data_IF_268926578089
#
_entry.id   IF_268926578089
#
_cell.length_a   1.000
_cell.length_b   1.000
_cell.length_c   1.000
_cell.angle_alpha   90.00
_cell.angle_beta   90.00
_cell.angle_gamma   90.00
#
_symmetry.space_group_name_H-M   'P 1'
#
loop_
_entity.id
_entity.type
_entity.pdbx_description
1 polymer ?
#
# COMPACT_ATOMS: atom_id res chain seq x y z
N UNK A 1 19.82 -1.81 19.58
CA UNK A 1 18.75 -0.92 19.62
C UNK A 1 19.80 -0.23 18.33
N UNK A 2 19.11 0.06 17.05
CA UNK A 2 19.74 0.37 16.05
C UNK A 2 18.63 2.27 15.94
N UNK A 3 19.82 2.47 15.47
CA UNK A 3 19.53 3.99 15.31
C UNK A 3 18.48 4.97 14.84
N UNK A 4 17.20 4.15 13.92
CA UNK A 4 16.05 4.21 13.49
C UNK A 4 15.22 4.19 14.93
N UNK A 5 15.33 3.60 15.86
CA UNK A 5 14.56 3.16 17.10
C UNK A 5 14.52 4.30 17.97
N UNK A 6 15.85 4.77 18.26
CA UNK A 6 16.35 6.09 18.82
C UNK A 6 15.96 7.55 18.11
N UNK A 7 15.61 7.47 16.72
CA UNK A 7 15.28 8.32 16.09
C UNK A 7 13.32 8.32 16.28
N UNK A 8 13.26 7.60 16.40
CA UNK A 8 11.61 7.38 17.02
C UNK A 8 11.16 7.79 18.15
N UNK A 9 12.27 7.31 18.75
CA UNK A 9 11.72 7.58 20.30
C UNK A 9 12.53 9.64 20.88
N UNK A 10 13.08 9.61 20.26
CA UNK A 10 13.74 11.17 20.35
C UNK A 10 12.23 12.02 19.96
N UNK A 11 11.69 11.69 18.65
CA UNK A 11 10.85 12.68 18.00
C UNK A 11 9.41 12.81 19.19
N UNK A 12 9.08 11.40 20.23
CA UNK A 12 8.24 11.20 21.03
C UNK A 12 8.64 11.95 22.41
N UNK A 13 9.67 11.88 22.49
CA UNK A 13 10.11 12.46 23.95
C UNK A 13 10.57 14.10 24.22
N UNK A 14 11.32 14.23 22.97
CA UNK A 14 11.37 15.86 22.42
C UNK A 14 10.55 16.85 22.42
N UNK A 15 9.77 17.77 22.86
CA UNK A 15 8.55 19.09 22.67
C UNK A 15 9.63 19.41 21.69
N UNK A 16 10.46 19.54 21.37
CA UNK A 16 10.82 20.26 20.13
C UNK A 16 10.11 21.07 19.37
N UNK A 17 9.39 22.30 19.70
CA UNK A 17 8.85 23.05 18.90
C UNK A 17 10.41 23.50 17.65
N UNK A 18 10.63 23.16 16.67
CA UNK A 18 11.66 23.67 15.75
C UNK A 18 10.38 24.62 15.38
N UNK A 19 10.20 26.00 15.64
CA UNK A 19 9.78 27.05 14.54
C UNK A 19 10.13 26.74 13.63
N UNK A 20 8.90 26.42 12.41
CA UNK A 20 8.89 26.98 11.21
C UNK A 20 9.46 28.21 11.00
N UNK A 21 10.09 28.77 10.50
CA UNK A 21 10.41 30.14 10.07
C UNK A 21 8.48 30.23 9.18
N UNK A 22 8.30 31.25 9.84
CA UNK A 22 6.71 31.63 8.96
C UNK A 22 7.23 31.89 7.02
N UNK A 23 6.92 30.69 6.59
CA UNK A 23 7.07 30.30 5.28
C UNK A 23 6.44 31.80 5.01
N UNK A 24 6.90 32.62 3.43
CA UNK A 24 6.41 33.35 3.11
C UNK A 24 5.10 33.27 2.18
N UNK A 25 3.87 33.64 2.08
CA UNK A 25 2.64 33.10 1.64
C UNK A 25 3.17 33.24 0.10
N UNK A 26 4.10 32.20 -0.22
CA UNK A 26 4.18 32.16 -1.93
C UNK A 26 2.19 31.17 -2.30
N UNK A 27 1.91 32.02 -2.49
CA UNK A 27 0.60 30.85 -3.58
C UNK A 27 0.74 30.08 -4.04
N UNK A 28 0.72 28.81 -3.27
CA UNK A 28 1.44 27.77 -3.99
C UNK A 28 0.30 27.43 -4.98
N UNK A 29 0.80 27.08 -6.46
CA UNK A 29 -0.15 27.43 -7.20
C UNK A 29 -1.30 26.07 -7.10
N UNK A 30 -2.10 26.23 -7.21
CA UNK A 30 -3.54 25.61 -7.34
C UNK A 30 -3.42 24.16 -8.06
N UNK A 31 -3.88 23.45 -7.31
CA UNK A 31 -3.01 21.62 -7.25
C UNK A 31 -4.38 21.51 -8.61
N UNK A 32 -4.43 21.89 -9.74
CA UNK A 32 -5.62 20.46 -10.50
C UNK A 32 -5.18 19.87 -11.22
N UNK A 33 -5.38 19.06 -11.02
CA UNK A 33 -4.82 17.46 -11.98
C UNK A 33 -5.30 17.86 -13.25
N UNK A 34 -4.02 17.87 -14.61
CA UNK A 34 -4.01 17.99 -15.72
C UNK A 34 -5.34 17.65 -16.40
N UNK A 35 -5.92 18.50 -17.22
CA UNK A 35 -6.91 17.87 -17.95
C UNK A 35 -6.63 16.54 -18.65
N UNK A 36 -6.15 15.87 -19.17
CA UNK A 36 -5.34 14.62 -19.45
C UNK A 36 -5.71 13.37 -18.43
N UNK A 37 -5.04 13.54 -17.30
CA UNK A 37 -5.99 12.53 -16.13
C UNK A 37 -7.62 12.60 -15.98
N UNK A 38 -8.02 12.82 -16.86
CA UNK A 38 -9.70 12.52 -16.84
C UNK A 38 -10.17 11.68 -17.95
N UNK A 39 -9.03 10.80 -18.62
CA UNK A 39 -9.29 9.48 -19.56
C UNK A 39 -9.27 8.24 -18.36
N UNK A 40 -10.22 7.78 -18.52
CA UNK A 40 -11.15 7.07 -17.59
C UNK A 40 -11.08 5.47 -18.42
N UNK A 41 -9.88 5.01 -17.33
CA UNK A 41 -9.68 3.37 -17.18
C UNK A 41 -10.76 2.55 -17.26
N UNK A 42 -11.09 1.87 -18.68
CA UNK A 42 -12.11 1.04 -19.11
C UNK A 42 -11.97 -0.46 -17.62
N UNK A 43 -13.55 -0.36 -16.93
CA UNK A 43 -13.20 -1.85 -15.64
C UNK A 43 -12.34 -2.77 -16.34
N UNK A 44 -12.82 -3.30 -17.50
CA UNK A 44 -12.70 -4.56 -18.38
C UNK A 44 -10.81 -4.49 -18.46
N UNK A 45 -10.47 -3.35 -18.90
CA UNK A 45 -9.23 -3.48 -19.81
C UNK A 45 -8.01 -4.22 -19.05
N UNK A 46 -8.04 -5.66 -19.20
CA UNK A 46 -6.90 -6.22 -18.61
C UNK A 46 -5.53 -6.10 -19.12
N UNK A 47 -5.16 -5.07 -20.11
CA UNK A 47 -4.17 -5.31 -20.57
C UNK A 47 -3.70 -3.64 -20.38
N UNK A 48 -3.96 -2.99 -19.30
CA UNK A 48 -3.42 -1.84 -18.48
C UNK A 48 -2.59 -2.65 -17.15
N UNK A 49 -3.01 -3.95 -16.61
CA UNK A 49 -2.70 -5.09 -16.02
C UNK A 49 -1.21 -5.34 -16.25
N UNK A 50 -0.01 -5.03 -15.29
CA UNK A 50 0.99 -5.72 -15.64
C UNK A 50 1.40 -7.06 -15.66
N UNK A 51 2.10 -8.03 -16.68
CA UNK A 51 1.78 -9.09 -16.56
C UNK A 51 2.97 -9.77 -15.94
N UNK A 52 2.48 -11.31 -15.26
CA UNK A 52 3.17 -12.17 -14.79
C UNK A 52 3.39 -12.74 -14.79
N UNK A 53 4.40 -13.89 -14.53
CA UNK A 53 5.32 -15.34 -14.96
C UNK A 53 3.68 -15.75 -14.85
N UNK A 54 3.63 -16.89 -15.83
CA UNK A 54 2.51 -18.16 -15.98
C UNK A 54 1.10 -17.35 -16.23
N UNK A 55 0.23 -18.26 -16.11
CA UNK A 55 -1.10 -17.86 -16.29
C UNK A 55 -2.37 -17.03 -15.36
N UNK A 56 -1.47 -17.00 -14.11
CA UNK A 56 -2.26 -16.32 -12.41
C UNK A 56 -1.42 -15.19 -12.70
N UNK A 57 -1.97 -14.23 -12.03
CA UNK A 57 -0.89 -12.79 -11.57
C UNK A 57 0.08 -13.44 -10.12
N UNK A 58 -0.87 -14.51 -9.62
CA UNK A 58 0.12 -15.09 -8.35
C UNK A 58 -0.21 -16.43 -7.72
N UNK A 59 -0.10 -16.67 -6.86
CA UNK A 59 -0.55 -18.08 -6.02
C UNK A 59 -0.23 -17.52 -4.40
N UNK A 60 -0.95 -17.90 -3.52
CA UNK A 60 -0.93 -17.85 -2.46
C UNK A 60 -0.79 -19.63 -1.71
N UNK A 61 0.51 -19.55 -0.85
CA UNK A 61 0.96 -20.68 -0.25
C UNK A 61 0.91 -20.63 1.31
N UNK A 62 0.39 -21.78 1.73
CA UNK A 62 0.38 -21.63 3.44
C UNK A 62 1.45 -21.33 4.08
N UNK A 63 1.89 -20.92 5.22
CA UNK A 63 3.07 -20.66 5.96
C UNK A 63 2.36 -20.95 7.16
N UNK A 64 3.18 -22.21 7.50
CA UNK A 64 3.45 -23.39 8.96
C UNK A 64 4.08 -22.19 9.96
N UNK A 65 4.86 -21.32 9.67
CA UNK A 65 5.70 -20.78 10.56
C UNK A 65 4.48 -20.12 11.63
N UNK A 66 4.46 -19.76 12.98
CA UNK A 66 4.23 -19.11 13.58
C UNK A 66 4.77 -17.74 13.61
N UNK A 67 3.80 -16.12 13.62
CA UNK A 67 4.11 -15.36 13.89
C UNK A 67 4.40 -14.36 14.76
N UNK A 68 4.04 -14.73 15.46
CA UNK A 68 5.36 -14.73 16.83
C UNK A 68 6.53 -14.17 16.92
N UNK A 69 6.97 -15.02 16.03
CA UNK A 69 8.31 -15.01 15.52
C UNK A 69 9.03 -13.99 14.43
N UNK A 70 8.14 -13.42 13.65
CA UNK A 70 8.03 -12.35 12.49
C UNK A 70 8.18 -11.18 12.90
N UNK A 71 9.78 -10.70 11.97
CA UNK A 71 10.50 -9.20 12.09
C UNK A 71 10.42 -8.78 10.73
N UNK A 72 9.56 -7.71 10.80
CA UNK A 72 10.37 -6.59 9.78
C UNK A 72 11.84 -6.54 9.32
N UNK A 73 11.97 -6.65 8.09
CA UNK A 73 13.71 -6.09 8.04
C UNK A 73 13.23 -5.20 6.53
N UNK A 74 14.19 -4.23 6.13
CA UNK A 74 14.71 -3.84 5.17
C UNK A 74 15.65 -4.27 4.18
N UNK A 75 15.70 -5.15 3.25
CA UNK A 75 16.86 -5.85 2.26
C UNK A 75 17.87 -4.30 2.36
N UNK A 76 19.07 -4.64 2.69
CA UNK A 76 20.12 -3.56 2.50
C UNK A 76 20.36 -3.14 0.33
N UNK A 77 20.10 -1.89 0.02
CA UNK A 77 20.08 -1.25 -1.07
C UNK A 77 21.13 -2.10 -2.22
N UNK A 78 22.22 -2.38 -1.67
CA UNK A 78 23.24 -3.50 -2.48
C UNK A 78 22.93 -4.68 -2.23
N UNK A 79 22.14 -5.12 -1.87
CA UNK A 79 22.09 -6.83 -1.81
C UNK A 79 20.45 -7.34 -2.08
N UNK A 80 20.59 -8.23 -2.16
CA UNK A 80 19.18 -9.10 -2.18
C UNK A 80 19.17 -9.70 -1.16
N UNK A 81 17.97 -10.21 -1.08
CA UNK A 81 17.49 -11.16 0.07
C UNK A 81 17.54 -13.14 -0.16
N UNK A 82 18.93 -13.55 0.28
CA UNK A 82 19.52 -14.70 0.30
C UNK A 82 17.95 -15.51 0.81
N UNK A 83 17.20 -16.52 0.18
CA UNK A 83 16.08 -16.85 0.41
C UNK A 83 16.42 -18.31 1.92
N UNK A 84 16.04 -18.18 2.71
CA UNK A 84 16.26 -19.96 3.32
C UNK A 84 15.76 -20.99 2.69
N UNK A 85 15.59 -22.25 3.19
CA UNK A 85 15.19 -23.36 2.47
C UNK A 85 14.01 -23.67 2.03
N UNK A 86 12.62 -23.58 3.19
CA UNK A 86 11.12 -23.55 3.06
C UNK A 86 11.02 -22.39 1.92
N UNK A 87 11.72 -21.14 1.47
CA UNK A 87 11.79 -20.31 0.96
C UNK A 87 11.62 -20.55 -0.91
N UNK A 88 12.79 -21.55 -0.45
CA UNK A 88 12.90 -22.38 -1.68
C UNK A 88 11.88 -22.97 -1.81
N UNK A 89 11.75 -23.96 -1.12
CA UNK A 89 10.54 -24.87 -1.16
C UNK A 89 9.59 -24.47 -2.05
N UNK A 90 8.88 -23.19 -0.83
CA UNK A 90 7.60 -22.53 -1.94
C UNK A 90 7.31 -21.97 -2.66
N UNK A 91 8.81 -21.86 -3.30
CA UNK A 91 9.15 -21.26 -4.66
C UNK A 91 8.98 -22.40 -5.93
N UNK A 92 9.44 -23.31 -5.26
CA UNK A 92 9.44 -24.70 -5.97
C UNK A 92 7.78 -24.92 -6.33
N UNK A 93 7.09 -24.69 -5.11
CA UNK A 93 5.32 -24.73 -5.65
C UNK A 93 4.37 -24.02 -5.99
N UNK A 94 5.49 -22.47 -6.00
CA UNK A 94 4.87 -21.74 -7.34
C UNK A 94 5.07 -22.01 -8.30
N UNK A 95 6.44 -22.92 -8.62
CA UNK A 95 6.68 -23.27 -10.00
C UNK A 95 5.80 -24.33 -10.70
N UNK A 96 5.75 -24.77 -9.70
CA UNK A 96 4.12 -25.88 -10.23
C UNK A 96 3.26 -25.42 -10.49
N UNK A 97 2.50 -25.03 -9.51
CA UNK A 97 1.42 -23.96 -9.51
C UNK A 97 1.18 -22.99 -10.63
N UNK A 98 2.30 -22.60 -11.29
CA UNK A 98 2.38 -21.91 -12.46
C UNK A 98 2.56 -22.47 -14.04
N UNK A 99 3.11 -23.68 -13.61
CA UNK A 99 3.18 -24.14 -14.95
C UNK A 99 5.16 -24.06 -15.48
N UNK A 100 5.68 -23.58 -14.30
CA UNK A 100 6.85 -22.87 -15.05
C UNK A 100 8.29 -23.27 -14.40
N UNK A 101 9.14 -23.05 -15.06
CA UNK A 101 10.37 -23.41 -14.57
C UNK A 101 11.66 -22.16 -14.48
N UNK A 102 10.98 -20.73 -13.58
CA UNK A 102 11.94 -20.14 -13.74
C UNK A 102 13.39 -20.35 -12.00
N UNK A 103 14.20 -19.63 -12.72
CA UNK A 103 14.93 -19.57 -11.24
C UNK A 103 14.74 -18.19 -10.44
N UNK A 104 14.81 -18.01 -9.14
CA UNK A 104 14.16 -17.18 -8.49
C UNK A 104 15.64 -16.07 -8.15
N UNK A 105 14.85 -14.71 -8.28
CA UNK A 105 15.36 -14.05 -7.80
C UNK A 105 14.59 -13.50 -6.64
N UNK A 106 14.77 -13.13 -5.66
CA UNK A 106 13.98 -12.91 -4.57
C UNK A 106 14.20 -11.50 -4.38
N UNK A 107 13.49 -10.74 -3.72
CA UNK A 107 13.09 -9.62 -3.25
C UNK A 107 14.84 -8.45 -3.50
N UNK A 108 14.86 -7.54 -4.14
CA UNK A 108 15.87 -6.97 -4.63
C UNK A 108 16.00 -5.74 -3.01
N UNK A 109 17.39 -5.07 -3.65
CA UNK A 109 17.74 -3.93 -2.24
C UNK A 109 16.94 -3.37 -1.99
N UNK A 110 16.51 -2.08 -0.92
CA UNK A 110 15.88 -1.23 -0.52
C UNK A 110 14.10 -2.40 -0.14
N UNK A 111 13.97 -3.29 -0.39
CA UNK A 111 12.72 -3.91 -0.19
C UNK A 111 12.53 -4.30 1.55
N UNK A 112 11.05 -3.61 1.83
CA UNK A 112 10.63 -4.19 2.92
C UNK A 112 10.34 -5.61 3.20
N UNK A 113 10.35 -6.61 3.74
CA UNK A 113 10.06 -8.11 3.95
C UNK A 113 9.68 -8.40 5.27
N UNK A 114 9.25 -9.90 5.29
CA UNK A 114 8.58 -10.16 6.72
C UNK A 114 9.54 -11.83 6.83
N UNK A 115 10.76 -11.50 8.03
CA UNK A 115 11.74 -12.73 8.39
C UNK A 115 11.06 -13.49 9.23
N UNK A 116 11.15 -14.74 9.43
CA UNK A 116 10.89 -15.56 10.46
C UNK A 116 12.21 -15.37 11.15
N UNK A 117 11.78 -15.14 12.70
CA UNK A 117 12.93 -15.63 13.62
C UNK A 117 12.26 -16.56 14.77
N UNK A 118 12.90 -17.23 14.28
CA UNK A 118 12.56 -18.68 15.37
C UNK A 118 12.65 -18.53 16.61
N UNK A 119 11.68 -18.66 17.70
CA UNK A 119 11.43 -19.04 18.66
C UNK A 119 10.46 -19.53 19.34
N UNK A 120 10.64 -20.34 20.20
CA UNK A 120 9.95 -21.06 20.91
C UNK A 120 8.29 -21.19 21.31
N UNK A 121 7.92 -20.19 21.00
CA UNK A 121 6.28 -19.34 20.33
C UNK A 121 5.61 -20.93 19.82
N UNK A 122 4.54 -20.96 20.74
CA UNK A 122 3.57 -21.85 20.64
C UNK A 122 2.54 -21.09 18.83
N UNK A 123 1.48 -22.13 18.48
CA UNK A 123 0.54 -21.47 17.68
C UNK A 123 0.00 -20.32 18.18
N UNK A 124 -0.53 -19.19 17.24
CA UNK A 124 -1.14 -18.00 17.60
C UNK A 124 -2.58 -18.03 17.30
N UNK A 125 -3.31 -19.51 16.80
CA UNK A 125 -4.23 -19.34 16.60
C UNK A 125 -4.62 -18.85 15.02
N UNK A 126 -3.90 -18.03 14.25
CA UNK A 126 -4.46 -17.42 13.32
C UNK A 126 -3.71 -18.46 11.76
N UNK A 127 -4.64 -18.44 10.85
CA UNK A 127 -4.10 -18.89 9.90
C UNK A 127 -2.91 -18.00 8.52
N UNK A 128 -1.97 -18.57 8.08
CA UNK A 128 -0.90 -17.64 7.71
C UNK A 128 -0.69 -18.02 6.51
N UNK A 129 -0.74 -17.19 5.63
CA UNK A 129 -0.11 -17.19 4.46
C UNK A 129 0.69 -16.47 3.17
N UNK A 130 1.47 -16.82 2.62
CA UNK A 130 2.03 -15.89 1.60
C UNK A 130 1.69 -15.93 0.35
N UNK A 131 1.31 -14.76 -0.20
CA UNK A 131 0.96 -14.44 -1.58
C UNK A 131 2.26 -14.28 -2.24
N UNK A 132 2.63 -14.83 -3.25
CA UNK A 132 3.64 -14.98 -4.42
C UNK A 132 3.50 -14.59 -5.92
N UNK A 133 4.18 -13.22 -6.12
CA UNK A 133 3.80 -13.27 -7.57
C UNK A 133 5.41 -13.34 -8.42
N UNK A 134 5.20 -13.35 -9.21
CA UNK A 134 6.95 -13.11 -10.28
C UNK A 134 6.73 -12.46 -11.33
N UNK A 135 7.69 -11.59 -12.04
CA UNK A 135 7.92 -10.72 -13.50
C UNK A 135 9.09 -11.30 -13.90
N UNK A 136 8.71 -11.27 -15.67
CA UNK A 136 10.57 -11.68 -16.12
C UNK A 136 11.85 -10.80 -15.56
N UNK A 137 12.54 -11.67 -15.01
CA UNK A 137 14.01 -10.89 -15.18
C UNK A 137 14.67 -10.29 -16.48
N UNK A 138 15.53 -9.59 -15.93
CA UNK A 138 15.89 -9.43 -17.54
C UNK A 138 17.34 -10.30 -18.18
N UNK A 139 17.36 -11.45 -17.54
CA UNK A 139 18.08 -12.97 -17.40
C UNK A 139 16.86 -13.76 -18.35
N UNK A 140 16.90 -14.31 -19.26
CA UNK A 140 16.11 -15.29 -19.49
C UNK A 140 16.04 -16.37 -18.61
N UNK A 141 14.86 -16.59 -18.23
CA UNK A 141 14.66 -18.12 -17.60
C UNK A 141 14.79 -17.48 -15.78
N UNK A 142 15.16 -16.23 -15.31
CA UNK A 142 15.26 -15.90 -13.84
C UNK A 142 13.51 -15.05 -14.39
N UNK A 143 13.33 -15.04 -12.74
CA UNK A 143 11.74 -14.19 -12.62
C UNK A 143 12.40 -13.70 -11.22
N UNK A 144 11.99 -12.09 -11.29
CA UNK A 144 11.54 -11.38 -9.92
C UNK A 144 10.69 -12.26 -9.18
N UNK A 145 10.85 -12.43 -8.07
CA UNK A 145 9.89 -13.05 -7.09
C UNK A 145 9.57 -12.08 -6.28
N UNK A 146 8.20 -11.60 -6.10
CA UNK A 146 7.65 -10.53 -4.85
C UNK A 146 7.21 -11.21 -3.95
N UNK A 147 7.24 -11.20 -2.77
CA UNK A 147 6.01 -11.91 -1.48
C UNK A 147 5.25 -10.72 -0.40
N UNK A 148 4.12 -11.39 -0.25
CA UNK A 148 3.29 -10.38 0.65
C UNK A 148 2.47 -11.39 1.71
N UNK A 149 2.77 -10.98 2.52
CA UNK A 149 2.86 -12.01 3.79
C UNK A 149 1.16 -11.32 4.31
N UNK A 150 0.09 -12.38 5.04
CA UNK A 150 -1.14 -12.22 5.61
C UNK A 150 -1.38 -13.14 6.57
N UNK A 151 -2.68 -12.79 7.36
CA UNK A 151 -2.71 -13.27 8.31
C UNK A 151 -4.62 -13.50 8.03
N UNK A 152 -4.68 -14.72 8.62
CA UNK A 152 -6.77 -14.84 8.97
C UNK A 152 -6.94 -14.83 10.10
N UNK A 153 -7.95 -14.31 10.35
CA UNK A 153 -8.34 -14.85 11.56
C UNK A 153 -10.38 -14.53 11.49
N UNK A 154 -11.08 -15.12 12.56
CA UNK A 154 -11.83 -15.40 12.84
C UNK A 154 -12.72 -14.73 14.44
N UNK A 155 -13.78 -13.92 14.55
CA UNK A 155 -14.15 -13.93 15.89
C UNK A 155 -14.80 -15.09 16.53
N UNK A 156 -14.16 -15.33 17.36
CA UNK A 156 -14.79 -16.27 18.40
C UNK A 156 -16.34 -16.79 18.38
N UNK A 157 -16.96 -18.24 18.86
CA UNK A 157 -18.13 -18.46 18.60
C UNK A 157 -18.74 -17.83 18.52
N UNK A 158 -19.08 -16.94 17.17
CA UNK A 158 -19.93 -16.22 16.37
C UNK A 158 -19.72 -16.38 14.95
N UNK A 159 -20.54 -16.99 13.56
CA UNK A 159 -20.47 -16.72 12.61
C UNK A 159 -19.80 -15.41 12.04
N UNK A 160 -18.74 -15.19 11.42
CA UNK A 160 -18.40 -13.68 10.58
C UNK A 160 -19.74 -13.03 9.77
N UNK A 161 -20.00 -11.69 9.97
CA UNK A 161 -20.90 -10.96 9.08
C UNK A 161 -20.47 -10.61 8.10
N UNK A 162 -18.93 -10.70 7.69
CA UNK A 162 -18.19 -10.05 6.36
C UNK A 162 -16.54 -10.93 7.10
N UNK A 163 -15.97 -9.82 5.62
CA UNK A 163 -14.66 -10.41 5.87
C UNK A 163 -13.98 -8.66 5.68
N UNK A 164 -13.16 -8.25 6.77
CA UNK A 164 -12.00 -6.84 6.37
C UNK A 164 -10.95 -7.13 6.23
N UNK A 165 -10.60 -6.60 5.03
CA UNK A 165 -9.70 -6.88 4.52
C UNK A 165 -8.44 -5.11 5.41
N UNK A 166 -7.76 -5.55 6.43
CA UNK A 166 -6.76 -4.78 6.75
C UNK A 166 -4.88 -4.79 5.96
N UNK A 167 -5.01 -3.27 5.57
CA UNK A 167 -3.81 -3.08 4.90
C UNK A 167 -3.33 -1.94 5.95
N UNK A 168 -1.68 -2.59 6.51
CA UNK A 168 -0.61 -1.36 6.97
C UNK A 168 -0.03 -0.32 6.30
N UNK A 169 0.75 0.40 7.21
CA UNK A 169 1.91 1.45 6.52
C UNK A 169 2.58 0.79 6.01
N UNK A 170 3.43 1.61 4.91
CA UNK A 170 4.29 0.82 4.05
C UNK A 170 5.63 -0.02 4.73
N UNK A 171 5.58 0.35 5.73
CA UNK A 171 6.48 -0.68 7.10
C UNK A 171 6.01 -1.44 8.58
N UNK A 172 5.09 -2.05 7.81
CA UNK A 172 3.87 -2.64 8.86
C UNK A 172 3.50 -1.83 10.06
N UNK A 173 3.58 -0.06 9.77
CA UNK A 173 3.95 0.49 11.32
C UNK A 173 2.60 1.74 11.08
N UNK A 174 2.25 2.00 12.21
CA UNK A 174 2.44 1.43 13.83
C UNK A 174 1.45 0.39 14.16
N UNK A 175 2.14 -1.04 14.61
CA UNK A 175 1.91 -2.14 14.84
C UNK A 175 0.45 -2.06 15.78
N UNK A 176 0.88 -0.98 17.00
CA UNK A 176 -0.60 -1.37 17.70
C UNK A 176 -1.88 -0.83 17.15
N UNK A 177 -1.69 0.08 15.93
CA UNK A 177 -2.94 0.72 15.32
C UNK A 177 -3.50 -0.21 14.71
N UNK A 178 -3.02 -1.17 13.67
CA UNK A 178 -2.92 -2.60 13.37
C UNK A 178 -3.60 -3.45 13.61
N UNK A 179 -2.87 -3.65 15.42
CA UNK A 179 -3.44 -4.72 16.02
C UNK A 179 -4.80 -4.31 16.86
N UNK A 180 -5.27 -3.00 16.91
CA UNK A 180 -6.18 -2.34 17.93
C UNK A 180 -7.60 -2.71 16.62
N UNK A 181 -7.11 -2.23 15.20
CA UNK A 181 -7.96 -2.56 14.11
C UNK A 181 -8.96 -3.74 13.79
N UNK A 182 -7.71 -4.83 13.87
CA UNK A 182 -8.01 -5.76 14.26
C UNK A 182 -8.87 -6.55 15.36
N UNK A 183 -8.68 -6.55 16.72
CA UNK A 183 -9.27 -6.86 17.61
C UNK A 183 -10.59 -6.18 17.46
N UNK A 184 -10.31 -4.49 17.48
CA UNK A 184 -12.43 -3.85 16.71
C UNK A 184 -13.11 -4.76 16.21
N UNK A 185 -12.47 -4.80 14.91
CA UNK A 185 -12.95 -5.94 13.54
C UNK A 185 -14.03 -7.32 14.33
N UNK A 186 -12.89 -8.02 14.76
CA UNK A 186 -13.11 -8.97 15.56
C UNK A 186 -13.81 -9.51 16.39
N UNK A 187 -13.86 -7.91 17.58
CA UNK A 187 -15.41 -7.85 18.28
C UNK A 187 -16.17 -7.09 17.81
N UNK A 188 -16.22 -7.37 16.50
CA UNK A 188 -17.85 -6.25 15.95
C UNK A 188 -18.16 -7.39 15.21
N UNK A 189 -17.78 -8.92 15.05
CA UNK A 189 -17.85 -9.76 14.39
C UNK A 189 -17.66 -9.89 12.68
N UNK A 190 -16.13 -8.98 12.78
CA UNK A 190 -15.72 -9.55 11.32
C UNK A 190 -14.33 -10.42 11.21
N UNK A 191 -15.04 -11.04 10.44
CA UNK A 191 -13.47 -11.74 10.09
C UNK A 191 -12.28 -11.27 8.84
N UNK A 192 -10.88 -11.33 9.53
CA UNK A 192 -10.19 -9.97 9.45
C UNK A 192 -8.67 -10.83 8.56
N UNK A 193 -9.02 -10.50 7.19
CA UNK A 193 -7.45 -10.31 6.80
C UNK A 193 -6.70 -9.36 6.17
N UNK A 194 -5.18 -9.47 7.41
CA UNK A 194 -4.82 -8.66 7.73
C UNK A 194 -3.50 -9.00 6.68
N UNK A 195 -3.16 -7.97 6.03
CA UNK A 195 -1.35 -8.08 5.09
C UNK A 195 -0.70 -7.56 6.41
N UNK A 196 0.14 -8.37 6.38
CA UNK A 196 1.41 -8.07 7.55
C UNK A 196 2.52 -6.94 7.20
N UNK A 197 2.69 -7.03 6.00
CA UNK A 197 3.65 -5.75 5.45
C UNK A 197 3.10 -5.79 3.56
N UNK A 198 2.80 -4.42 3.25
CA UNK A 198 3.03 -3.98 1.67
C UNK A 198 3.67 -5.27 0.81
N UNK A 199 3.70 -5.05 -0.49
CA UNK A 199 4.02 -5.94 -1.05
C UNK A 199 5.90 -5.47 -1.09
N UNK A 200 6.73 -6.29 -0.99
CA UNK A 200 8.49 -5.47 -0.86
C UNK A 200 8.46 -4.29 -2.12
N UNK A 201 8.04 -4.82 -3.03
CA UNK A 201 8.37 -3.61 -4.23
C UNK A 201 7.62 -2.32 -4.24
N UNK A 202 6.75 -2.07 -3.39
CA UNK A 202 6.21 -0.80 -2.60
C UNK A 202 7.31 0.28 -2.07
N UNK A 203 8.80 -1.11 -1.31
CA UNK A 203 9.78 0.06 -1.13
C UNK A 203 11.24 -0.74 -1.73
N UNK A 204 11.31 -1.40 -2.97
CA UNK A 204 12.20 -1.86 -3.50
C UNK A 204 12.88 -0.57 -3.96
N UNK A 205 13.88 -0.16 -3.71
CA UNK A 205 15.28 1.06 -4.18
C UNK A 205 15.09 1.25 -5.74
N UNK A 206 15.12 2.20 -6.61
CA UNK A 206 15.21 2.46 -7.81
C UNK A 206 15.43 3.98 -7.86
N UNK A 207 16.45 3.90 -8.55
CA UNK A 207 16.71 5.21 -9.05
C UNK A 207 16.57 5.85 -10.60
N UNK A 208 16.04 7.18 -10.63
CA UNK A 208 15.97 7.63 -11.91
C UNK A 208 16.46 8.87 -12.17
N UNK A 209 17.10 8.93 -13.54
CA UNK A 209 17.61 10.43 -13.35
C UNK A 209 17.28 11.01 -15.02
N UNK A 210 16.38 12.07 -14.90
CA UNK A 210 15.64 12.90 -15.87
C UNK A 210 16.94 13.84 -16.53
N UNK A 211 17.19 13.29 -18.31
CA UNK A 211 17.82 13.85 -18.78
C UNK A 211 16.53 14.61 -19.67
N UNK A 212 16.99 15.89 -20.08
CA UNK A 212 16.07 17.00 -20.71
C UNK A 212 15.52 15.98 -22.15
N UNK A 213 16.99 15.52 -22.76
CA UNK A 213 16.79 14.73 -24.11
C UNK A 213 15.49 13.17 -23.66
N UNK A 214 15.99 12.87 -22.65
CA UNK A 214 15.23 11.64 -22.72
C UNK A 214 14.19 11.66 -21.62
N UNK A 215 13.80 12.67 -21.40
CA UNK A 215 12.46 12.74 -20.11
C UNK A 215 11.45 12.29 -20.39
N UNK A 216 10.86 12.10 -21.57
CA UNK A 216 9.82 11.13 -21.85
C UNK A 216 10.20 9.71 -21.31
N UNK A 217 10.91 8.87 -22.14
CA UNK A 217 11.41 7.22 -21.83
C UNK A 217 11.58 7.38 -20.43
N UNK A 218 12.12 8.57 -19.74
CA UNK A 218 12.30 7.87 -18.13
C UNK A 218 11.11 8.34 -17.86
N UNK A 219 10.19 9.38 -17.89
CA UNK A 219 9.13 9.51 -17.31
C UNK A 219 7.87 8.51 -17.41
N UNK A 220 8.05 7.75 -18.31
CA UNK A 220 7.51 6.45 -18.91
C UNK A 220 7.58 5.28 -18.16
N UNK A 221 9.05 5.01 -17.80
CA UNK A 221 9.53 4.05 -16.60
C UNK A 221 9.18 4.33 -15.22
N UNK A 222 9.34 5.41 -15.01
CA UNK A 222 8.58 5.72 -13.36
C UNK A 222 7.16 5.63 -13.54
N UNK A 223 6.48 5.62 -14.56
CA UNK A 223 4.97 5.38 -14.76
C UNK A 223 4.77 4.31 -14.39
N UNK A 224 5.47 3.42 -15.36
CA UNK A 224 5.05 1.64 -15.94
C UNK A 224 5.88 1.33 -14.09
N UNK A 225 6.65 1.42 -13.45
CA UNK A 225 6.91 0.83 -11.81
C UNK A 225 6.32 1.82 -10.96
N UNK A 226 5.80 2.65 -11.15
CA UNK A 226 4.73 3.20 -9.70
C UNK A 226 3.19 2.11 -9.81
N UNK A 227 2.85 2.35 -11.53
CA UNK A 227 1.74 1.32 -11.38
C UNK A 227 1.82 0.05 -11.32
N UNK A 228 3.38 -0.91 -11.46
CA UNK A 228 3.60 -2.17 -11.02
C UNK A 228 3.59 -1.90 -9.62
N UNK A 229 3.71 -1.33 -8.80
CA UNK A 229 4.07 -1.29 -7.18
C UNK A 229 2.47 -1.71 -7.33
N UNK A 230 1.38 -0.71 -7.58
CA UNK A 230 -0.04 -0.66 -7.02
C UNK A 230 -0.38 -2.01 -7.48
N UNK A 231 0.07 -2.14 -8.30
CA UNK A 231 -0.49 -3.79 -9.03
C UNK A 231 -0.27 -4.61 -8.58
N UNK A 232 0.86 -4.91 -7.94
CA UNK A 232 1.12 -5.78 -7.27
C UNK A 232 0.53 -6.02 -5.56
N UNK A 233 0.10 -5.26 -4.95
CA UNK A 233 -0.65 -4.80 -3.94
C UNK A 233 -2.58 -5.29 -4.20
N UNK A 234 -2.78 -5.13 -5.78
CA UNK A 234 -4.11 -5.23 -5.70
C UNK A 234 -4.32 -6.69 -6.30
N UNK A 235 -3.10 -7.29 -6.90
CA UNK A 235 -2.94 -8.77 -7.35
C UNK A 235 -2.68 -9.93 -5.56
N UNK A 236 -1.89 -9.43 -4.76
CA UNK A 236 -1.90 -9.93 -3.46
C UNK A 236 -3.18 -9.95 -2.39
N UNK A 237 -3.79 -8.73 -2.69
CA UNK A 237 -5.08 -8.51 -1.46
C UNK A 237 -6.38 -9.80 -2.42
N UNK A 238 -6.72 -9.20 -3.93
CA UNK A 238 -7.52 -10.09 -4.71
C UNK A 238 -7.20 -11.98 -4.27
N UNK A 239 -6.03 -12.16 -4.10
CA UNK A 239 -5.71 -13.75 -3.96
C UNK A 239 -5.77 -14.32 -2.58
N UNK A 240 -5.41 -13.76 -1.71
CA UNK A 240 -5.79 -13.68 -0.02
C UNK A 240 -6.77 -13.78 0.12
N UNK A 241 -8.00 -12.50 -0.69
CA UNK A 241 -9.00 -12.67 0.09
C UNK A 241 -10.08 -14.00 -0.95
N UNK A 242 -9.78 -14.78 -2.27
CA UNK A 242 -10.52 -15.58 -2.42
C UNK A 242 -9.91 -16.80 -1.81
N UNK A 243 -8.67 -16.87 -1.68
CA UNK A 243 -8.19 -17.69 -0.74
C UNK A 243 -9.21 -17.94 0.75
N UNK A 244 -9.23 -17.21 1.47
CA UNK A 244 -10.32 -17.53 2.74
C UNK A 244 -11.50 -17.69 2.37
N UNK A 245 -12.23 -17.05 1.18
CA UNK A 245 -13.44 -17.57 0.71
C UNK A 245 -13.47 -17.99 -0.36
N UNK A 246 -12.65 -18.91 -0.70
CA UNK A 246 -12.99 -20.10 -1.50
C UNK A 246 -13.57 -21.57 -1.01
N UNK A 247 -13.75 -21.21 0.63
CA UNK A 247 -13.90 -22.81 1.56
C UNK A 247 -15.13 -22.76 1.37
N UNK A 248 -15.60 -23.40 3.12
CA UNK A 248 -16.68 -23.41 3.76
C UNK A 248 -16.87 -22.21 4.61
N UNK A 249 -15.75 -21.18 4.67
CA UNK A 249 -15.99 -20.41 5.58
C UNK A 249 -17.38 -19.23 5.72
N UNK A 250 -18.02 -19.43 4.56
CA UNK A 250 -19.64 -18.79 4.42
C UNK A 250 -19.34 -17.28 4.45
N UNK A 251 -18.29 -17.01 3.86
CA UNK A 251 -17.31 -15.25 3.47
C UNK A 251 -18.44 -15.14 2.01
N UNK A 252 -18.13 -15.95 1.03
CA UNK A 252 -18.47 -15.35 -0.18
C UNK A 252 -19.36 -14.81 -0.57
N UNK A 253 -20.80 -15.34 0.04
CA UNK A 253 -21.51 -13.79 -0.17
C UNK A 253 -21.74 -13.03 1.16
N UNK A 254 -20.81 -12.69 1.99
CA UNK A 254 -20.95 -11.46 2.55
C UNK A 254 -20.10 -10.72 2.54
N UNK A 255 -20.68 -9.36 2.99
CA UNK A 255 -19.70 -8.05 2.76
C UNK A 255 -18.66 -7.82 2.87
N UNK A 256 -17.67 -7.55 2.01
CA UNK A 256 -16.21 -6.93 2.49
C UNK A 256 -15.80 -5.63 2.39
N UNK A 257 -15.12 -5.04 3.35
CA UNK A 257 -14.63 -3.92 3.98
C UNK A 257 -13.25 -3.78 3.18
N UNK A 258 -12.65 -2.77 3.08
CA UNK A 258 -11.01 -2.46 2.87
C UNK A 258 -11.06 -1.61 3.78
N UNK A 259 -9.58 -1.50 4.72
CA UNK A 259 -8.87 -0.45 5.31
C UNK A 259 -7.62 -0.35 5.04
N UNK A 260 -7.12 0.74 4.51
CA UNK A 260 -6.12 1.26 3.83
C UNK A 260 -5.46 2.47 4.67
N UNK A 261 -4.21 2.01 5.06
CA UNK A 261 -3.24 2.61 5.75
C UNK A 261 -1.67 3.51 5.36
N UNK A 262 -1.48 4.87 5.28
CA UNK A 262 -0.29 5.11 4.84
C UNK A 262 0.27 4.99 2.93
N UNK A 263 1.42 4.06 3.34
CA UNK A 263 1.42 3.61 1.83
C UNK A 263 0.17 2.55 1.15
N UNK A 264 -0.33 1.81 1.75
CA UNK A 264 -1.04 0.35 1.14
C UNK A 264 -2.74 1.85 0.78
N UNK A 265 -2.77 2.56 1.72
CA UNK A 265 -4.12 4.04 1.42
C UNK A 265 -3.82 4.30 -0.16
N UNK A 266 -2.35 4.71 -0.35
CA UNK A 266 -2.32 4.82 -1.86
C UNK A 266 -2.55 4.19 -2.88
N UNK A 267 -2.33 2.61 -2.76
CA UNK A 267 -2.31 1.70 -3.26
C UNK A 267 -4.19 1.25 -3.69
N UNK A 268 -5.12 1.82 -2.50
CA UNK A 268 -6.15 1.59 -2.14
C UNK A 268 -7.48 1.69 -3.05
N UNK A 269 -7.24 2.73 -4.10
CA UNK A 269 -7.81 3.48 -5.25
C UNK A 269 -7.96 1.93 -6.42
N UNK A 270 -6.67 1.61 -6.58
CA UNK A 270 -6.51 0.06 -7.38
C UNK A 270 -6.79 -0.77 -7.29
N UNK A 271 -6.40 -1.04 -5.90
CA UNK A 271 -6.49 -2.37 -5.53
C UNK A 271 -8.31 -2.33 -5.76
N UNK A 272 -9.40 -1.41 -5.17
CA UNK A 272 -10.53 -1.49 -5.94
C UNK A 272 -10.84 -1.30 -7.30
N UNK A 273 -10.10 -0.71 -8.02
CA UNK A 273 -10.20 -0.67 -9.56
C UNK A 273 -10.11 -2.28 -10.19
N UNK A 274 -9.36 -3.38 -9.44
CA UNK A 274 -8.95 -4.86 -9.83
C UNK A 274 -10.34 -5.27 -9.55
N UNK A 275 -11.19 -5.14 -8.58
CA UNK A 275 -12.08 -5.67 -8.05
C UNK A 275 -13.18 -5.18 -8.13
N UNK A 276 -14.17 -3.77 -8.64
CA UNK A 276 -14.73 -3.03 -8.28
C UNK A 276 -15.83 -3.19 -7.82
N UNK A 277 -16.39 -4.49 -8.10
CA UNK A 277 -18.19 -5.00 -7.78
C UNK A 277 -18.20 -5.56 -5.97
N UNK A 278 -16.17 -5.95 -5.56
CA UNK A 278 -16.22 -6.65 -4.28
C UNK A 278 -16.35 -6.58 -3.06
N UNK A 279 -16.33 -4.59 -3.06
CA UNK A 279 -15.88 -3.62 -1.57
C UNK A 279 -17.14 -3.10 -1.70
N UNK A 280 -17.74 -3.35 -0.25
CA UNK A 280 -18.86 -2.54 0.22
C UNK A 280 -18.76 -0.84 1.04
N UNK A 281 -17.52 -0.91 1.72
CA UNK A 281 -17.25 0.02 2.00
C UNK A 281 -15.51 0.01 2.07
N UNK A 282 -15.19 1.03 1.98
CA UNK A 282 -13.21 1.80 2.01
C UNK A 282 -13.16 2.70 2.96
N UNK A 283 -12.22 2.61 3.90
CA UNK A 283 -11.25 3.86 4.58
C UNK A 283 -9.98 3.97 4.42
N UNK A 284 -9.65 5.29 4.22
CA UNK A 284 -8.57 5.44 3.35
C UNK A 284 -7.77 6.23 4.94
N UNK A 285 -6.59 5.68 4.74
CA UNK A 285 -6.09 6.59 6.55
C UNK A 285 -4.47 7.39 5.41
N UNK A 286 -4.91 8.66 5.59
CA UNK A 286 -3.23 8.90 5.51
C UNK A 286 -2.78 8.73 4.46
N UNK A 287 -3.75 8.48 3.40
CA UNK A 287 -3.68 7.97 1.57
C UNK A 287 -3.21 9.52 0.61
N UNK A 288 -3.03 8.79 -0.16
CA UNK A 288 -3.39 10.31 -1.10
C UNK A 288 -3.25 9.44 -2.71
N UNK A 289 -3.48 10.57 -4.09
CA UNK A 289 -3.31 10.19 -4.83
C UNK A 289 -2.02 10.65 -6.02
N UNK A 290 -1.32 10.82 -6.96
CA UNK A 290 -0.42 11.17 -7.75
C UNK A 290 1.35 10.74 -7.45
N UNK A 291 1.43 9.51 -7.15
CA UNK A 291 2.28 9.03 -6.56
C UNK A 291 3.76 9.10 -7.16
N UNK A 292 3.90 9.52 -8.45
CA UNK A 292 4.95 10.23 -8.71
C UNK A 292 5.34 11.45 -7.82
N UNK A 293 4.15 12.25 -7.32
CA UNK A 293 4.43 13.51 -6.92
C UNK A 293 4.93 13.37 -5.25
N UNK A 294 3.79 11.93 -5.17
CA UNK A 294 4.31 11.70 -3.52
C UNK A 294 5.80 11.29 -3.74
N UNK A 295 6.36 10.64 -4.55
CA UNK A 295 7.41 9.91 -4.61
C UNK A 295 9.11 10.85 -4.30
N UNK A 296 8.53 12.48 -4.48
CA UNK A 296 9.05 13.47 -4.93
C UNK A 296 9.16 14.32 -3.69
N UNK A 297 8.17 14.48 -3.14
CA UNK A 297 7.84 15.50 -2.33
C UNK A 297 7.51 14.91 -0.69
N UNK A 298 7.38 13.81 -0.48
CA UNK A 298 7.43 13.42 0.41
C UNK A 298 8.81 13.50 1.43
N UNK A 299 8.45 13.86 2.68
CA UNK A 299 9.35 13.93 4.07
C UNK A 299 9.83 12.67 4.19
N UNK A 300 9.59 11.37 3.73
CA UNK A 300 10.20 9.85 3.75
C UNK A 300 10.86 9.73 2.62
N UNK A 301 10.99 10.62 1.46
CA UNK A 301 12.24 10.22 0.50
C UNK A 301 13.29 9.68 0.82
N UNK A 302 14.26 10.75 1.52
CA UNK A 302 15.61 10.37 1.94
C UNK A 302 15.80 9.18 2.69
N UNK A 303 14.86 8.59 3.87
CA UNK A 303 14.83 7.59 4.84
C UNK A 303 14.26 6.37 4.03
N UNK A 304 13.01 6.50 3.59
CA UNK A 304 12.14 5.22 3.11
C UNK A 304 13.03 4.94 1.58
N UNK A 305 13.83 5.90 0.75
CA UNK A 305 14.95 5.71 -0.17
C UNK A 305 14.40 4.66 -1.05
N UNK A 306 12.81 4.66 -1.49
CA UNK A 306 12.19 3.90 -2.44
C UNK A 306 12.41 4.17 -3.87
N UNK A 307 12.09 5.19 -4.12
CA UNK A 307 12.02 5.75 -5.73
C UNK A 307 12.80 7.47 -5.46
N UNK A 308 14.14 7.23 -5.87
CA UNK A 308 14.90 8.84 -5.99
C UNK A 308 14.95 9.26 -7.38
N UNK A 309 14.08 10.49 -7.27
CA UNK A 309 13.96 11.33 -9.19
C UNK A 309 14.81 11.89 -8.87
N UNK A 310 15.63 11.94 -9.87
CA UNK A 310 16.91 13.10 -10.09
C UNK A 310 16.97 14.03 -11.40
N UNK A 311 17.56 15.39 -11.56
CA UNK A 311 17.31 15.67 -13.26
C UNK A 311 18.45 16.29 -12.92
N UNK A 312 18.77 16.10 -14.28
CA UNK A 312 20.35 16.81 -14.86
C UNK A 312 19.97 18.52 -15.18
N UNK A 313 18.85 19.03 -15.34
CA UNK A 313 18.90 20.26 -15.48
C UNK A 313 18.75 21.05 -14.21
N UNK A 314 20.07 21.68 -13.37
CA UNK A 314 20.94 21.76 -12.46
C UNK A 314 20.08 21.47 -10.97
N UNK A 315 21.08 21.52 -10.06
CA UNK A 315 20.01 21.75 -8.74
C UNK A 315 19.26 22.64 -8.55
N UNK A 316 18.02 22.65 -7.68
CA UNK A 316 17.59 23.43 -7.80
C UNK A 316 17.96 24.24 -6.64
N UNK A 317 17.61 25.98 -7.31
CA UNK A 317 17.94 26.87 -6.21
C UNK A 317 17.17 26.63 -4.94
N UNK A 318 17.37 26.18 -3.96
CA UNK A 318 17.02 25.87 -2.80
C UNK A 318 15.58 26.19 -2.38
N UNK A 319 15.12 27.81 -3.30
CA UNK A 319 14.24 28.92 -2.51
C UNK A 319 13.08 28.46 -3.44
N UNK A 320 13.23 27.47 -4.67
CA UNK A 320 11.88 27.62 -5.13
C UNK A 320 11.60 25.74 -5.70
N UNK A 321 9.95 25.57 -5.87
CA UNK A 321 10.08 24.73 -5.86
C UNK A 321 10.24 23.83 -7.21
N UNK A 322 10.94 22.87 -7.84
CA UNK A 322 11.56 22.60 -8.92
C UNK A 322 10.25 22.76 -9.64
N UNK A 323 10.20 23.70 -10.61
CA UNK A 323 9.58 23.74 -11.86
C UNK A 323 9.69 22.63 -12.58
N UNK A 324 10.53 22.07 -13.12
CA UNK A 324 10.62 20.47 -13.67
C UNK A 324 9.05 19.41 -13.16
N UNK A 325 9.15 19.34 -12.17
CA UNK A 325 8.19 18.30 -11.32
C UNK A 325 6.73 18.89 -12.15
N UNK A 326 6.19 20.01 -11.88
CA UNK A 326 5.14 20.47 -13.19
C UNK A 326 5.10 20.19 -14.46
N UNK A 327 6.13 20.16 -14.59
CA UNK A 327 6.59 19.91 -16.57
C UNK A 327 6.75 18.51 -16.83
N UNK A 328 6.61 17.14 -15.80
CA UNK A 328 6.86 15.61 -16.31
C UNK A 328 5.21 15.00 -15.90
N UNK A 329 4.59 15.84 -14.99
CA UNK A 329 4.06 15.32 -14.60
C UNK A 329 2.43 14.54 -15.65
N UNK A 330 1.62 16.18 -16.50
CA UNK A 330 1.32 15.82 -18.00
C UNK A 330 1.91 14.14 -18.51
N UNK A 331 2.82 14.18 -18.39
CA UNK A 331 3.66 13.29 -19.39
C UNK A 331 3.58 11.43 -18.91
N UNK A 332 3.99 12.04 -17.03
CA UNK A 332 3.53 11.14 -15.84
C UNK A 332 1.85 10.45 -16.13
N UNK A 333 0.70 10.74 -16.08
CA UNK A 333 -0.43 10.97 -16.54
C UNK A 333 -0.29 10.70 -17.55
N UNK A 334 -0.24 10.56 -18.48
CA UNK A 334 -0.01 9.81 -20.09
C UNK A 334 -0.14 8.80 -20.16
N UNK A 335 1.02 8.11 -19.58
CA UNK A 335 1.90 6.72 -19.37
C UNK A 335 1.04 5.75 -18.17
N UNK A 336 1.03 6.54 -16.55
CA UNK A 336 0.42 5.80 -15.46
C UNK A 336 -1.05 5.15 -15.73
N UNK A 337 -1.42 4.45 -15.77
CA UNK A 337 -2.99 3.43 -16.06
C UNK A 337 -3.31 3.16 -14.66
N UNK A 338 -2.58 3.10 -13.26
CA UNK A 338 -3.07 2.34 -12.32
C UNK A 338 -2.42 3.47 -11.00
N UNK A 339 -2.32 4.83 -11.16
CA UNK A 339 -2.27 5.58 -10.18
C UNK A 339 -3.85 6.16 -10.00
N UNK A 340 -3.71 6.79 -8.29
CA UNK A 340 -5.28 6.57 -7.67
C UNK A 340 -5.99 8.11 -8.55
N UNK A 341 -5.57 8.66 -9.17
CA UNK A 341 -5.80 9.69 -10.00
C UNK A 341 -7.00 9.02 -10.92
N UNK A 342 -6.18 8.22 -11.51
CA UNK A 342 -7.23 7.13 -12.70
C UNK A 342 -8.38 5.98 -11.96
N UNK A 343 -7.54 5.61 -11.46
CA UNK A 343 -8.26 4.39 -10.03
C UNK A 343 -9.83 5.31 -9.20
N UNK A 344 -9.33 6.30 -8.86
CA UNK A 344 -10.82 6.63 -7.73
C UNK A 344 -12.02 6.41 -8.39
N UNK A 345 -12.27 6.93 -9.56
CA UNK A 345 -13.58 6.63 -9.43
C UNK A 345 -14.36 5.06 -9.53
N UNK A 346 -13.53 4.18 -9.57
CA UNK A 346 -14.18 2.90 -9.84
C UNK A 346 -14.42 2.69 -7.65
N UNK A 347 -14.03 3.87 -7.05
CA UNK A 347 -14.69 4.28 -5.68
C UNK A 347 -15.45 4.60 -5.24
N UNK A 348 -16.15 5.55 -5.96
CA UNK A 348 -17.44 6.59 -6.11
C UNK A 348 -18.63 6.06 -5.68
N UNK A 349 -19.13 4.62 -6.32
CA UNK A 349 -20.10 3.85 -6.05
C UNK A 349 -19.94 3.44 -4.75
N UNK A 350 -19.11 3.29 -4.04
CA UNK A 350 -19.05 2.56 -2.47
C UNK A 350 -18.94 3.83 -1.51
N UNK A 351 -19.55 3.83 -0.32
CA UNK A 351 -19.41 4.11 0.79
C UNK A 351 -17.40 4.36 0.98
N UNK A 352 -16.79 5.68 1.06
CA UNK A 352 -15.56 5.93 1.68
C UNK A 352 -15.75 6.76 2.45
N UNK A 353 -14.90 6.35 3.75
CA UNK A 353 -13.75 7.43 4.38
C UNK A 353 -12.87 7.72 4.21
N UNK A 354 -12.65 9.32 4.23
CA UNK A 354 -11.01 9.56 4.01
C UNK A 354 -10.87 9.99 5.41
N UNK A 355 -9.36 9.72 5.93
CA UNK A 355 -9.21 10.71 7.57
C UNK A 355 -7.42 11.18 7.27
N UNK A 356 -7.04 11.75 6.90
CA UNK A 356 -6.09 12.69 6.44
C UNK A 356 -5.75 13.86 7.25
N UNK A 357 -4.46 14.02 7.80
CA UNK A 357 -3.23 15.21 8.40
C UNK A 357 -3.60 16.27 7.58
N UNK A 358 -3.90 17.74 7.60
CA UNK A 358 -4.05 18.48 7.15
C UNK A 358 -2.36 19.33 7.15
N UNK A 359 -1.79 18.78 7.67
CA UNK A 359 0.22 18.94 7.93
C UNK A 359 0.65 17.72 7.82
N UNK A 360 0.31 16.53 6.59
CA UNK A 360 0.57 15.56 6.62
C UNK A 360 1.82 15.85 5.25
N UNK A 361 3.40 15.23 5.78
CA UNK A 361 3.65 16.07 4.61
C UNK A 361 4.96 14.35 4.10
N UNK A 362 4.27 13.21 4.57
CA UNK A 362 4.61 11.31 4.30
C UNK A 362 3.92 11.22 3.03
N UNK A 363 2.70 11.89 3.28
CA UNK A 363 1.80 11.85 2.54
C UNK A 363 1.22 13.10 1.79
N UNK A 364 1.84 14.05 0.95
CA UNK A 364 1.64 15.48 1.15
C UNK A 364 0.09 15.38 1.02
N UNK A 365 -0.02 16.58 1.83
CA UNK A 365 -2.18 16.71 2.30
C UNK A 365 -2.76 17.33 0.73
N UNK A 366 -1.80 17.29 -0.21
CA UNK A 366 -2.11 18.27 -1.36
C UNK A 366 -2.91 16.89 -2.00
N UNK A 367 -1.67 15.78 -2.00
CA UNK A 367 -2.17 14.64 -2.62
C UNK A 367 -3.67 13.88 -2.14
N UNK A 368 -4.01 13.70 -0.86
CA UNK A 368 -4.86 13.74 -0.13
C UNK A 368 -6.03 14.09 -0.34
N UNK A 369 -6.32 15.94 -0.62
CA UNK A 369 -6.91 16.79 -1.35
C UNK A 369 -7.42 16.04 -2.74
N UNK A 370 -6.21 16.25 -3.67
CA UNK A 370 -6.42 15.31 -4.91
C UNK A 370 -7.47 14.12 -5.05
N UNK A 371 -6.81 13.50 -4.10
CA UNK A 371 -7.92 11.82 -4.14
C UNK A 371 -9.19 12.87 -3.31
N UNK A 372 -9.63 12.68 -2.64
CA UNK A 372 -10.78 13.40 -2.25
C UNK A 372 -11.19 14.27 -3.36
N UNK A 373 -11.05 14.77 -3.87
CA UNK A 373 -11.69 15.14 -5.26
C UNK A 373 -12.23 14.39 -6.72
N UNK A 374 -11.10 13.55 -6.69
CA UNK A 374 -10.84 12.55 -7.59
C UNK A 374 -12.42 11.20 -7.41
N UNK A 375 -12.53 11.07 -5.58
CA UNK A 375 -13.28 9.86 -5.00
C UNK A 375 -14.76 10.93 -5.02
N UNK A 376 -14.77 11.93 -5.28
CA UNK A 376 -16.24 12.75 -5.92
C UNK A 376 -16.89 13.46 -4.49
N UNK A 377 -15.45 13.45 -3.54
CA UNK A 377 -15.95 14.23 -2.38
C UNK A 377 -16.33 13.67 -0.84
N UNK A 378 -16.20 12.19 -0.86
CA UNK A 378 -16.76 11.60 -0.27
C UNK A 378 -16.64 12.27 1.61
N UNK A 379 -17.03 11.24 2.46
CA UNK A 379 -16.87 11.88 4.02
C UNK A 379 -15.20 12.16 3.80
N UNK A 380 -14.77 13.20 4.79
CA UNK A 380 -13.52 13.50 5.49
C UNK A 380 -13.66 14.15 6.68
N UNK A 381 -12.52 13.15 7.12
CA UNK A 381 -11.82 13.58 8.76
C UNK A 381 -10.79 14.06 8.33
N UNK A 382 -10.55 15.59 8.79
CA UNK A 382 -9.29 16.55 8.75
C UNK A 382 -9.23 16.62 10.12
N UNK A 383 -7.29 16.18 10.52
CA UNK A 383 -7.17 16.30 11.73
C UNK A 383 -5.50 17.14 11.47
N UNK A 384 -5.74 18.54 12.27
CA UNK A 384 -4.35 19.11 11.99
C UNK A 384 -3.48 18.76 12.67
N UNK A 385 -2.85 17.99 11.93
CA UNK A 385 -1.25 17.37 12.83
C UNK A 385 -0.67 16.28 11.43
N UNK A 386 0.33 16.24 11.48
CA UNK A 386 1.55 15.51 10.47
C UNK A 386 1.09 13.75 10.32
N UNK A 387 1.27 13.15 9.81
CA UNK A 387 1.21 11.93 9.92
C UNK A 387 1.54 11.20 10.75
N UNK A 388 2.19 11.30 11.64
CA UNK A 388 2.73 10.43 12.37
C UNK A 388 1.55 10.49 13.54
N UNK A 389 1.33 11.96 13.98
CA UNK A 389 0.64 12.41 15.15
C UNK A 389 -1.21 11.93 14.52
N UNK A 390 -1.51 11.71 12.97
CA UNK A 390 -2.49 11.06 12.62
C UNK A 390 -2.78 9.70 12.96
N UNK A 391 -1.42 8.52 12.95
CA UNK A 391 -1.71 7.68 13.19
C UNK A 391 -1.28 7.59 14.74
N UNK A 392 -0.78 8.04 15.76
CA UNK A 392 -1.26 8.26 17.38
C UNK A 392 -2.45 8.60 17.24
N UNK A 393 -3.48 9.09 16.62
CA UNK A 393 -4.61 9.52 16.80
C UNK A 393 -5.96 8.24 16.30
N UNK A 394 -5.49 7.65 15.35
CA UNK A 394 -6.56 6.87 15.00
C UNK A 394 -6.83 6.04 16.10
N UNK A 395 -6.19 5.14 16.81
CA UNK A 395 -6.41 4.54 18.28
C UNK A 395 -7.67 4.89 19.23
N UNK A 396 -7.27 6.23 19.13
CA UNK A 396 -8.67 7.02 20.01
C UNK A 396 -9.85 6.88 19.37
N UNK A 397 -10.00 7.34 17.16
CA UNK A 397 -10.84 6.94 16.43
C UNK A 397 -11.54 5.75 16.29
N UNK A 398 -10.63 4.49 16.29
CA UNK A 398 -11.29 3.02 15.90
C UNK A 398 -12.72 3.04 15.93
N UNK A 399 -13.37 3.51 17.53
CA UNK A 399 -14.87 3.09 17.64
C UNK A 399 -15.71 3.61 16.24
N UNK A 400 -15.38 5.24 16.39
CA UNK A 400 -16.03 5.98 15.37
C UNK A 400 -16.29 5.16 14.33
N UNK A 401 -14.89 5.02 13.43
CA UNK A 401 -14.26 4.66 12.26
C UNK A 401 -15.33 2.78 12.30
N UNK A 402 -15.32 2.03 12.91
CA UNK A 402 -16.27 0.90 12.96
C UNK A 402 -17.68 1.12 13.02
N UNK A 403 -18.03 2.04 13.20
CA UNK A 403 -19.52 2.27 13.69
C UNK A 403 -20.02 2.83 12.44
N UNK A 404 -18.83 4.06 11.82
CA UNK A 404 -19.49 4.54 10.30
C UNK A 404 -19.41 3.09 9.50
N UNK A 405 -18.16 2.22 9.51
CA UNK A 405 -18.14 0.99 8.43
C UNK A 405 -19.69 0.52 9.03
N UNK A 406 -20.25 0.16 10.28
CA UNK A 406 -21.77 -0.71 10.01
C UNK A 406 -22.15 0.36 9.43
N UNK A 407 -22.58 1.31 9.80
CA UNK A 407 -23.39 2.30 9.12
C UNK A 407 -23.73 2.43 7.53
N UNK A 408 -22.67 1.83 6.96
CA UNK A 408 -22.35 2.20 6.00
C UNK A 408 -22.44 0.68 5.24
N UNK A 409 -21.94 -0.28 5.37
CA UNK A 409 -22.24 -1.57 4.89
C UNK A 409 -23.44 -2.09 4.75
N UNK A 410 -24.24 -1.59 6.16
CA UNK A 410 -25.76 -2.21 6.46
C UNK A 410 -25.87 -3.55 6.85
N UNK A 411 -24.51 -3.84 7.65
CA UNK A 411 -24.02 -4.61 8.82
C UNK A 411 -23.99 -4.26 10.20
N UNK A 412 -25.15 -4.94 10.61
CA UNK A 412 -25.43 -4.05 12.31
C UNK A 412 -26.55 -3.52 12.75
N UNK A 413 -27.88 -3.34 12.00
CA UNK A 413 -29.29 -2.87 12.36
C UNK A 413 -30.09 -3.34 12.93
N UNK A 414 -29.47 -4.50 12.32
CA UNK A 414 -30.89 -5.68 13.60
C UNK A 414 -30.74 -6.46 15.05
N UNK A 415 -28.98 -6.01 15.52
CA UNK A 415 -28.33 -6.57 16.55
C UNK A 415 -28.31 -5.20 17.56
N UNK A 416 -28.50 -4.17 17.24
CA UNK A 416 -28.61 -2.80 18.11
C UNK A 416 -29.82 -2.87 19.23
#
# INVERSE_FOLDING_TARGET
>A
MTKALLAFWCLLLAGCNIPSPLAPEATEPEHRAPETATEIVPADDQSIWPQRVGSRKGVVIEDTRPISNWRTARVPNDQRLVPYEIEREQFAAFNDAMGTQYTPAFEPGGGFVVIPYITESGPDGKDHFVFYSAAEGAEAGVAKVQRTWFTYDEPDDVEPIGLAVLMPGIFATPRDVSDRAERGLLMRGWAVLRMLSPPSRMTEHTEYTIDAEESETTIRSIALDLDNRAAEASFAVQSAAEHVTSGESGLRDKPRIIIGMSGTAIALPTIIAYEPETYNAAVVIGGGANSYRIAIESSYRDWIDSIQIYSDVGPPDTSHYPRWLFTYEETYFSHSRLDGVHTAQFMTHIPTLMIHGSSDTAVPASSGDLLWEKLGKPERWVMPVGHELLFAAIPLRMVAILDWLEENTGVGGEAR
#
